data_IF_802797864592
#
_entry.id   IF_802797864592
#
_cell.length_a   1.000
_cell.length_b   1.000
_cell.length_c   1.000
_cell.angle_alpha   90.00
_cell.angle_beta   90.00
_cell.angle_gamma   90.00
#
_symmetry.space_group_name_H-M   'P 1'
#
loop_
_entity.id
_entity.type
_entity.pdbx_description
1 polymer ?
#
# COMPACT_ATOMS: atom_id res chain seq x y z
N UNK A 1 -13.24 -7.89 -19.39
CA UNK A 1 -11.62 -8.60 -18.40
C UNK A 1 -11.71 -7.35 -17.39
N UNK A 2 -11.54 -8.26 -16.05
CA UNK A 2 -11.31 -7.29 -14.95
C UNK A 2 -9.79 -6.78 -15.15
N UNK A 3 -9.73 -5.68 -14.46
CA UNK A 3 -7.77 -5.22 -14.31
C UNK A 3 -8.42 -4.60 -13.04
N UNK A 4 -7.38 -5.16 -12.46
CA UNK A 4 -7.34 -4.90 -10.71
C UNK A 4 -6.13 -4.48 -10.57
N UNK A 5 -6.24 -2.57 -9.85
CA UNK A 5 -5.27 -1.90 -9.74
C UNK A 5 -5.25 -1.44 -8.06
N UNK A 6 -3.69 -1.35 -7.59
CA UNK A 6 -3.54 -0.83 -6.00
C UNK A 6 -3.91 1.44 -6.50
N UNK A 7 -5.21 1.29 -6.17
CA UNK A 7 -5.18 3.12 -6.26
C UNK A 7 -5.47 3.55 -7.06
N UNK A 8 -6.15 4.92 -6.99
CA UNK A 8 -6.63 5.77 -8.45
C UNK A 8 -6.43 6.14 -9.52
N UNK A 9 -4.77 6.64 -8.91
CA UNK A 9 -3.49 6.99 -10.41
C UNK A 9 -3.17 6.00 -11.22
N UNK A 10 -2.89 4.61 -9.81
CA UNK A 10 -3.08 3.44 -11.15
C UNK A 10 -3.97 3.34 -12.22
N UNK A 11 -4.76 3.27 -11.69
CA UNK A 11 -6.65 2.70 -12.31
C UNK A 11 -6.96 3.53 -13.67
N UNK A 12 -6.84 4.99 -13.22
CA UNK A 12 -6.64 6.35 -14.69
C UNK A 12 -5.49 5.72 -15.33
N UNK A 13 -4.33 5.82 -14.92
CA UNK A 13 -3.65 5.22 -16.26
C UNK A 13 -3.87 3.92 -17.47
N UNK A 14 -4.45 2.93 -16.23
CA UNK A 14 -4.70 1.73 -17.00
C UNK A 14 -5.87 1.42 -17.68
N UNK A 15 -6.77 2.50 -17.61
CA UNK A 15 -8.36 2.80 -18.15
C UNK A 15 -8.17 3.35 -19.55
N UNK A 16 -7.05 4.29 -19.58
CA UNK A 16 -6.42 4.48 -20.96
C UNK A 16 -6.09 3.54 -22.17
N UNK A 17 -5.73 2.27 -21.56
CA UNK A 17 -4.92 1.45 -22.27
C UNK A 17 -6.37 0.56 -22.90
N UNK A 18 -7.14 0.37 -22.37
CA UNK A 18 -8.36 -1.05 -22.32
C UNK A 18 -9.19 -0.46 -23.62
N UNK A 19 -9.22 -1.34 -23.79
CA UNK A 19 -10.18 -1.58 -25.22
C UNK A 19 -11.67 -1.52 -24.12
N UNK A 20 -13.32 -1.30 -24.90
CA UNK A 20 -14.19 -1.18 -24.42
C UNK A 20 -14.49 -2.65 -24.11
N UNK A 21 -15.38 -2.75 -22.90
CA UNK A 21 -15.40 -4.17 -22.62
C UNK A 21 -14.88 -4.26 -21.49
N UNK A 22 -13.72 -3.82 -21.01
CA UNK A 22 -12.61 -4.27 -19.84
C UNK A 22 -13.26 -3.25 -19.10
N UNK A 23 -13.05 -3.65 -17.22
CA UNK A 23 -13.68 -2.91 -16.56
C UNK A 23 -12.57 -3.19 -15.31
N UNK A 24 -12.25 -1.56 -14.74
CA UNK A 24 -11.28 -1.56 -13.97
C UNK A 24 -11.90 -1.44 -12.14
N UNK A 25 -10.80 -2.55 -11.17
CA UNK A 25 -11.50 -2.31 -10.46
C UNK A 25 -10.36 -1.50 -9.25
N UNK A 26 -10.37 -0.68 -8.49
CA UNK A 26 -9.65 -0.17 -7.67
C UNK A 26 -9.68 -0.64 -6.05
N UNK A 27 -8.90 -1.42 -5.97
CA UNK A 27 -8.66 -1.37 -4.45
C UNK A 27 -7.49 -0.61 -4.33
N UNK A 28 -7.70 -0.14 -2.92
CA UNK A 28 -7.34 1.38 -2.63
C UNK A 28 -6.29 1.36 -0.93
N UNK A 29 -6.70 0.19 -0.45
CA UNK A 29 -5.78 -0.01 0.76
C UNK A 29 -4.56 -0.60 0.53
N UNK A 30 -3.80 0.51 1.32
CA UNK A 30 -2.23 0.39 1.41
C UNK A 30 -2.00 -1.08 2.46
N UNK A 31 -1.64 -2.27 1.66
CA UNK A 31 -1.60 -3.10 2.43
C UNK A 31 -0.34 -3.30 3.07
N UNK A 32 0.98 -2.22 2.84
CA UNK A 32 2.19 -2.66 3.23
C UNK A 32 2.36 -2.02 4.69
N UNK A 33 1.21 -1.29 5.07
CA UNK A 33 1.02 -1.16 6.84
C UNK A 33 -0.20 -1.27 7.10
N UNK A 34 -0.20 -1.25 8.73
CA UNK A 34 -1.20 -1.72 9.43
C UNK A 34 -1.70 -3.30 9.97
N UNK A 35 -2.64 -3.51 10.78
CA UNK A 35 -3.23 -4.94 10.73
C UNK A 35 -3.48 -5.13 9.39
N UNK A 36 -3.85 -7.24 9.43
CA UNK A 36 -4.80 -7.61 8.26
C UNK A 36 -5.22 -8.49 9.20
N UNK A 37 -4.95 -8.88 10.26
CA UNK A 37 -5.65 -10.09 10.58
C UNK A 37 -7.20 -10.53 10.31
N UNK A 38 -8.20 -9.14 10.45
CA UNK A 38 -9.48 -9.12 9.91
C UNK A 38 -9.99 -8.60 8.73
N UNK A 39 -9.23 -8.83 7.58
CA UNK A 39 -9.05 -8.39 6.29
C UNK A 39 -9.92 -8.92 5.33
N UNK A 40 -9.88 -9.73 5.99
CA UNK A 40 -11.19 -11.25 4.91
C UNK A 40 -12.47 -11.34 5.56
N UNK A 41 -12.36 -10.70 7.10
CA UNK A 41 -13.65 -11.08 7.34
C UNK A 41 -14.46 -9.48 8.15
N UNK A 42 -15.37 -9.44 6.79
CA UNK A 42 -16.14 -8.08 6.92
C UNK A 42 -16.76 -8.11 7.93
N UNK A 43 -17.22 -7.21 8.79
CA UNK A 43 -16.92 -5.72 8.05
C UNK A 43 -15.71 -5.27 8.49
N UNK A 44 -14.05 -5.96 8.66
CA UNK A 44 -12.89 -5.53 8.85
C UNK A 44 -12.58 -4.21 9.92
N UNK A 45 -13.71 -4.54 10.78
CA UNK A 45 -13.11 -3.35 12.16
C UNK A 45 -11.85 -2.83 12.43
N UNK A 46 -10.87 -3.78 12.52
CA UNK A 46 -9.26 -3.37 12.79
C UNK A 46 -8.51 -2.80 11.70
N UNK A 47 -9.05 -3.39 10.54
CA UNK A 47 -8.14 -2.33 9.45
C UNK A 47 -8.78 -1.07 8.88
N UNK A 48 -10.20 -1.33 9.56
CA UNK A 48 -11.16 0.34 8.95
C UNK A 48 -10.47 1.40 10.54
N UNK A 49 -10.11 0.70 11.16
CA UNK A 49 -9.85 1.66 12.97
C UNK A 49 -8.45 2.20 13.04
N UNK A 50 -7.71 1.02 11.99
CA UNK A 50 -6.36 1.19 11.67
C UNK A 50 -6.34 2.55 10.86
N UNK A 51 -7.24 2.70 9.74
CA UNK A 51 -7.06 3.95 8.59
C UNK A 51 -7.57 5.14 9.23
N UNK A 52 -8.79 5.37 10.32
CA UNK A 52 -9.06 5.67 10.56
C UNK A 52 -8.33 6.87 11.77
N UNK A 53 -7.24 6.40 12.28
CA UNK A 53 -6.45 6.43 13.35
C UNK A 53 -5.12 6.87 12.96
N UNK A 54 -4.66 6.88 11.12
CA UNK A 54 -3.96 7.31 10.13
C UNK A 54 -4.58 8.40 9.86
N UNK A 55 -5.71 8.22 9.54
CA UNK A 55 -6.15 9.40 8.57
C UNK A 55 -6.23 11.15 9.62
N UNK A 56 -5.84 12.08 9.23
CA UNK A 56 -5.66 13.04 10.55
C UNK A 56 -7.21 13.80 10.42
N UNK A 57 -8.12 14.32 11.51
CA UNK A 57 -9.32 14.60 11.85
C UNK A 57 -9.77 15.77 10.92
N UNK A 58 -8.96 16.51 10.30
CA UNK A 58 -9.30 17.97 9.74
C UNK A 58 -8.59 17.58 8.51
N UNK A 59 -8.33 16.71 7.80
CA UNK A 59 -7.73 16.88 6.61
C UNK A 59 -9.06 16.47 6.00
N UNK A 60 -9.60 16.89 4.80
CA UNK A 60 -10.56 17.18 3.72
C UNK A 60 -10.52 16.59 2.67
N UNK A 61 -11.09 15.63 1.52
CA UNK A 61 -12.23 14.79 2.16
C UNK A 61 -11.25 13.62 3.01
N UNK A 62 -12.35 13.10 3.73
CA UNK A 62 -12.00 11.84 4.36
C UNK A 62 -12.65 10.81 3.80
N UNK A 63 -11.63 9.48 3.46
CA UNK A 63 -12.38 8.43 2.61
C UNK A 63 -12.85 7.94 3.17
N UNK A 64 -14.13 7.59 2.08
CA UNK A 64 -14.60 6.07 2.66
C UNK A 64 -14.32 5.04 3.16
N UNK A 65 -13.66 4.75 4.07
CA UNK A 65 -12.68 3.03 4.37
C UNK A 65 -13.73 2.50 4.37
N UNK A 66 -15.02 2.50 4.27
CA UNK A 66 -16.23 0.84 4.36
C UNK A 66 -15.49 0.17 2.88
N UNK A 67 -14.99 0.97 2.24
CA UNK A 67 -14.44 0.26 0.66
C UNK A 67 -13.29 -1.01 1.21
N UNK A 68 -13.03 -1.06 1.96
CA UNK A 68 -12.13 -2.06 2.55
C UNK A 68 -12.89 -3.37 2.80
N UNK A 69 -14.29 -3.32 3.50
CA UNK A 69 -14.89 -4.57 3.70
C UNK A 69 -15.65 -4.60 2.64
N UNK A 70 -16.09 -3.82 1.62
CA UNK A 70 -16.27 -3.78 -0.10
C UNK A 70 -15.88 -5.00 -0.91
N UNK A 71 -14.70 -4.52 -0.20
CA UNK A 71 -13.13 -5.37 -1.68
C UNK A 71 -12.93 -6.83 -0.81
N UNK A 72 -12.82 -6.77 0.18
CA UNK A 72 -12.98 -8.02 0.76
C UNK A 72 -14.14 -9.24 0.60
N UNK A 73 -15.68 -8.13 0.42
CA UNK A 73 -16.98 -9.34 0.22
C UNK A 73 -16.52 -9.32 -1.59
N UNK A 74 -16.27 -8.69 -2.37
CA UNK A 74 -15.85 -8.90 -3.60
C UNK A 74 -14.67 -10.07 -3.99
N UNK A 75 -13.88 -10.11 -3.42
CA UNK A 75 -12.89 -11.15 -3.31
C UNK A 75 -13.33 -12.41 -3.10
N UNK A 76 -13.88 -11.97 -2.18
CA UNK A 76 -14.50 -13.92 -1.67
C UNK A 76 -15.29 -14.15 -2.58
N UNK A 77 -16.16 -14.10 -3.64
CA UNK A 77 -17.17 -13.97 -4.92
C UNK A 77 -16.39 -14.19 -6.01
N UNK A 78 -14.75 -13.95 -5.70
CA UNK A 78 -14.16 -13.67 -7.00
C UNK A 78 -14.16 -15.01 -7.84
N UNK A 79 -13.91 -15.96 -7.29
CA UNK A 79 -14.15 -17.64 -7.74
C UNK A 79 -14.99 -18.16 -8.58
N UNK A 80 -16.53 -17.45 -8.16
CA UNK A 80 -17.83 -17.19 -8.73
C UNK A 80 -17.82 -16.69 -9.83
N UNK A 81 -17.13 -15.92 -10.20
CA UNK A 81 -16.87 -15.15 -11.73
C UNK A 81 -16.86 -15.68 -12.70
N UNK A 82 -17.69 -15.27 -13.77
CA UNK A 82 -16.84 -16.33 -15.39
C UNK A 82 -15.91 -15.23 -15.93
N UNK A 83 -15.56 -14.05 -15.28
CA UNK A 83 -14.65 -12.81 -15.73
C UNK A 83 -12.83 -13.29 -15.60
N UNK A 84 -12.07 -13.18 -16.65
CA UNK A 84 -10.97 -13.41 -16.14
C UNK A 84 -10.11 -12.26 -15.60
N UNK A 85 -9.54 -12.29 -14.58
CA UNK A 85 -9.08 -11.47 -14.31
C UNK A 85 -7.28 -11.12 -14.45
N UNK A 86 -6.76 -9.71 -14.35
CA UNK A 86 -5.57 -9.03 -14.76
C UNK A 86 -5.24 -7.91 -13.51
N UNK A 87 -3.92 -8.69 -12.82
CA UNK A 87 -3.49 -7.85 -11.92
C UNK A 87 -2.13 -6.97 -12.30
N UNK A 88 -2.20 -5.45 -11.97
CA UNK A 88 -1.09 -5.05 -12.00
C UNK A 88 -0.72 -4.48 -10.76
N UNK A 89 0.98 -4.50 -11.25
CA UNK A 89 1.94 -4.45 -9.74
C UNK A 89 3.03 -3.68 -10.27
N UNK A 90 3.28 -2.81 -9.17
CA UNK A 90 4.65 -2.77 -8.95
C UNK A 90 5.78 -3.23 -8.50
N UNK A 91 6.74 -2.29 -7.87
CA UNK A 91 7.83 -3.21 -6.73
C UNK A 91 7.52 -2.86 -5.49
N UNK A 92 6.48 -2.48 -4.99
CA UNK A 92 5.93 -1.85 -3.54
C UNK A 92 5.48 -3.03 -3.12
N UNK A 93 5.57 -3.13 -2.03
CA UNK A 93 4.97 -4.28 -0.69
C UNK A 93 3.57 -4.50 -1.05
N UNK A 94 2.56 -2.83 -1.17
CA UNK A 94 1.05 -3.06 -1.21
C UNK A 94 1.02 -3.64 -2.90
N UNK A 95 1.52 -3.27 -3.71
CA UNK A 95 1.46 -3.88 -4.47
C UNK A 95 1.49 -5.58 -5.13
N UNK A 96 2.72 -5.60 -4.71
CA UNK A 96 2.73 -7.20 -4.48
C UNK A 96 1.94 -7.97 -3.72
N UNK A 97 1.44 -7.29 -2.14
CA UNK A 97 0.34 -7.61 -1.65
C UNK A 97 -1.13 -7.99 -2.18
N UNK A 98 -1.34 -7.17 -3.11
CA UNK A 98 -2.48 -6.91 -3.98
C UNK A 98 -2.55 -8.30 -4.88
N UNK A 99 -1.76 -8.44 -5.67
CA UNK A 99 -1.22 -9.90 -6.57
C UNK A 99 -1.70 -10.77 -5.71
N UNK A 100 -0.83 -11.10 -4.53
CA UNK A 100 -0.53 -12.31 -3.18
C UNK A 100 -2.72 -12.42 -3.39
N UNK A 101 -2.82 -11.41 -2.70
CA UNK A 101 -4.63 -11.74 -2.22
C UNK A 101 -5.21 -12.11 -3.53
N UNK A 102 -5.39 -11.09 -4.45
CA UNK A 102 -5.85 -11.65 -5.91
C UNK A 102 -6.23 -13.23 -6.24
N UNK A 103 -4.33 -13.58 -5.93
CA UNK A 103 -4.16 -15.71 -5.96
C UNK A 103 -4.86 -16.31 -4.98
N UNK A 104 -4.69 -15.92 -4.04
CA UNK A 104 -5.53 -16.47 -2.51
C UNK A 104 -6.63 -17.02 -3.26
N UNK A 105 -7.89 -15.46 -3.40
CA UNK A 105 -8.71 -15.77 -3.49
C UNK A 105 -9.09 -16.50 -4.87
N UNK A 106 -8.27 -16.90 -5.80
CA UNK A 106 -8.64 -17.72 -6.75
C UNK A 106 -7.77 -18.95 -6.95
N UNK A 107 -7.06 -19.46 -5.63
CA UNK A 107 -6.45 -20.48 -5.31
C UNK A 107 -7.44 -21.64 -5.60
N UNK A 108 -7.35 -22.44 -6.86
CA UNK A 108 -7.80 -23.90 -6.98
C UNK A 108 -9.18 -23.23 -7.85
N UNK A 109 -9.81 -22.19 -8.44
CA UNK A 109 -10.54 -21.66 -9.22
C UNK A 109 -9.97 -21.79 -10.63
N UNK A 110 -11.07 -21.86 -11.58
CA UNK A 110 -11.23 -22.11 -12.97
C UNK A 110 -10.77 -20.74 -13.48
N UNK A 111 -11.02 -19.47 -12.87
CA UNK A 111 -10.73 -17.99 -13.39
C UNK A 111 -9.30 -17.92 -13.85
N UNK A 112 -9.10 -17.49 -15.12
CA UNK A 112 -7.48 -17.56 -15.53
C UNK A 112 -7.24 -15.76 -14.82
N UNK A 113 -6.39 -16.31 -13.93
CA UNK A 113 -5.31 -14.95 -13.49
C UNK A 113 -4.48 -14.42 -14.19
N UNK A 114 -4.29 -13.12 -14.91
CA UNK A 114 -3.16 -12.88 -15.47
C UNK A 114 -2.51 -11.65 -14.96
N UNK A 115 -1.29 -11.41 -14.74
CA UNK A 115 -0.50 -10.51 -14.19
C UNK A 115 0.24 -9.54 -15.31
N UNK A 116 0.22 -8.32 -15.01
CA UNK A 116 1.19 -7.04 -16.10
C UNK A 116 2.00 -6.35 -15.03
N UNK A 117 3.18 -6.79 -14.67
CA UNK A 117 4.42 -6.40 -14.00
C UNK A 117 4.80 -5.13 -14.83
N UNK A 118 5.03 -4.30 -14.01
CA UNK A 118 4.97 -2.58 -14.19
C UNK A 118 6.29 -2.20 -13.54
N UNK A 119 7.15 -3.09 -12.48
CA UNK A 119 7.78 -2.71 -12.08
C UNK A 119 8.96 -2.63 -12.31
N UNK A 120 10.60 -2.58 -11.93
CA UNK A 120 11.78 -3.01 -12.51
C UNK A 120 12.21 -4.17 -11.78
N UNK A 121 11.82 -4.89 -10.56
CA UNK A 121 12.43 -5.77 -10.01
C UNK A 121 12.87 -5.47 -9.12
N UNK A 122 12.75 -4.52 -8.44
CA UNK A 122 14.26 -3.70 -7.14
C UNK A 122 13.02 -3.12 -6.70
N UNK A 123 13.05 -3.41 -5.51
CA UNK A 123 12.17 -1.93 -4.31
C UNK A 123 12.73 -1.34 -3.76
N UNK A 124 13.83 -0.83 -4.07
CA UNK A 124 14.27 -0.02 -3.72
C UNK A 124 14.38 1.39 -3.89
N UNK A 125 14.48 2.41 -2.77
CA UNK A 125 14.12 3.72 -3.37
C UNK A 125 14.35 4.08 -4.88
N UNK A 126 15.09 4.18 -5.29
CA UNK A 126 15.88 4.69 -5.89
C UNK A 126 15.40 3.71 -7.50
N UNK A 127 14.93 3.23 -7.51
CA UNK A 127 14.70 1.68 -8.64
C UNK A 127 12.93 1.35 -8.26
N UNK A 128 12.23 1.48 -7.78
CA UNK A 128 11.00 0.64 -7.82
C UNK A 128 10.11 1.52 -8.65
N UNK A 129 9.29 1.07 -9.16
CA UNK A 129 8.38 1.79 -9.79
C UNK A 129 6.89 1.18 -9.58
N UNK A 130 5.60 1.97 -8.87
CA UNK A 130 4.56 1.47 -8.89
C UNK A 130 3.91 1.43 -10.52
N UNK A 131 2.77 0.97 -10.47
CA UNK A 131 2.14 1.59 -11.84
C UNK A 131 1.87 2.58 -11.97
N UNK A 132 1.20 3.86 -11.23
CA UNK A 132 1.06 5.19 -11.59
C UNK A 132 2.22 5.64 -11.73
N UNK A 133 3.72 5.24 -11.57
CA UNK A 133 4.42 6.05 -11.60
C UNK A 133 5.11 5.90 -13.19
N UNK A 134 4.78 4.71 -14.04
CA UNK A 134 4.50 4.70 -15.41
C UNK A 134 4.28 5.95 -15.87
N UNK A 135 5.00 6.63 -17.16
CA UNK A 135 4.51 7.45 -18.08
C UNK A 135 3.51 6.17 -19.47
N UNK A 136 2.97 7.45 -19.90
CA UNK A 136 1.42 6.70 -20.33
C UNK A 136 2.22 5.36 -21.60
N UNK A 137 3.15 5.53 -22.34
CA UNK A 137 3.94 5.51 -23.58
C UNK A 137 4.88 4.12 -23.05
N UNK A 138 5.56 4.16 -21.92
CA UNK A 138 5.87 3.35 -21.18
C UNK A 138 5.32 1.97 -20.40
N UNK A 139 3.94 2.44 -19.88
CA UNK A 139 2.84 1.44 -19.63
C UNK A 139 2.41 0.66 -20.46
N UNK A 140 1.98 1.35 -21.69
CA UNK A 140 1.47 0.74 -22.75
C UNK A 140 2.16 -0.50 -23.60
N UNK A 141 3.74 0.07 -23.80
CA UNK A 141 4.53 -1.30 -23.96
C UNK A 141 4.82 -1.82 -23.06
N UNK A 142 4.50 -2.35 -21.85
CA UNK A 142 4.55 -3.13 -20.57
C UNK A 142 3.37 -3.73 -20.80
N UNK A 143 2.05 -3.44 -21.12
CA UNK A 143 0.81 -4.21 -21.51
C UNK A 143 0.66 -5.23 -22.29
N UNK A 144 1.83 -6.41 -21.43
CA UNK A 144 1.73 -7.98 -22.15
C UNK A 144 1.28 -8.75 -20.87
N UNK A 145 -0.24 -8.96 -20.59
CA UNK A 145 -0.71 -9.51 -19.77
C UNK A 145 -0.22 -11.32 -19.84
N UNK A 146 0.26 -11.35 -18.65
CA UNK A 146 0.97 -12.85 -18.56
C UNK A 146 0.03 -14.10 -17.74
N UNK A 147 -0.30 -15.59 -18.17
CA UNK A 147 -0.99 -16.25 -17.76
C UNK A 147 -0.14 -16.46 -16.43
N UNK A 148 -0.71 -16.17 -14.98
CA UNK A 148 0.18 -17.02 -13.86
C UNK A 148 -0.52 -18.42 -13.85
N UNK A 149 0.78 -19.09 -13.69
CA UNK A 149 0.74 -20.68 -13.59
C UNK A 149 -0.08 -20.87 -12.30
N UNK A 150 -0.53 -22.19 -11.93
CA UNK A 150 -1.14 -22.63 -10.76
C UNK A 150 0.05 -22.65 -9.48
N UNK A 151 1.04 -23.14 -9.77
CA UNK A 151 2.38 -23.58 -8.82
C UNK A 151 2.83 -21.71 -8.70
N UNK A 152 2.58 -20.98 -9.42
CA UNK A 152 2.57 -19.68 -8.75
C UNK A 152 1.75 -18.82 -8.42
N UNK A 153 0.29 -18.61 -8.58
CA UNK A 153 -0.78 -18.59 -7.41
C UNK A 153 -0.57 -19.34 -6.46
N UNK A 154 -0.61 -20.89 -6.41
CA UNK A 154 -0.01 -21.53 -4.81
C UNK A 154 0.81 -20.33 -3.87
N UNK A 155 1.97 -20.72 -4.50
CA UNK A 155 2.79 -19.59 -3.94
C UNK A 155 2.64 -17.98 -3.52
N UNK A 156 2.14 -17.44 -4.07
CA UNK A 156 1.56 -16.26 -4.15
C UNK A 156 0.21 -16.40 -3.06
N UNK A 157 -0.72 -17.16 -2.57
CA UNK A 157 -1.35 -17.60 -1.57
C UNK A 157 -1.12 -17.92 -0.36
N UNK A 158 0.32 -18.39 -0.67
CA UNK A 158 0.92 -19.10 0.70
C UNK A 158 1.72 -18.03 1.03
N UNK A 159 2.10 -17.02 0.24
CA UNK A 159 2.30 -15.42 0.77
C UNK A 159 1.67 -14.75 1.86
N UNK A 160 0.42 -14.32 0.84
CA UNK A 160 -0.24 -14.30 1.37
C UNK A 160 -1.11 -14.47 2.92
N UNK A 161 -0.86 -15.57 3.52
CA UNK A 161 -1.53 -16.44 4.13
C UNK A 161 -1.12 -15.89 5.26
N UNK A 162 0.79 -15.75 5.29
CA UNK A 162 1.58 -15.57 5.88
C UNK A 162 1.62 -14.37 6.28
N UNK A 163 1.16 -13.20 5.07
CA UNK A 163 1.83 -11.96 5.89
C UNK A 163 0.40 -11.40 6.55
N UNK A 164 -0.81 -12.26 6.45
CA UNK A 164 -1.94 -12.05 7.73
C UNK A 164 -1.96 -12.93 8.81
N UNK A 165 -1.00 -13.69 9.02
CA UNK A 165 -1.05 -14.84 9.86
C UNK A 165 0.18 -13.66 10.56
N UNK A 166 1.11 -13.28 10.70
CA UNK A 166 2.07 -12.49 11.03
C UNK A 166 1.89 -11.29 11.25
N UNK A 167 0.54 -10.47 10.95
CA UNK A 167 -0.15 -9.55 11.00
C UNK A 167 0.99 -8.52 11.48
N UNK A 168 1.75 -8.38 10.52
CA UNK A 168 2.84 -7.06 11.16
C UNK A 168 2.68 -5.67 11.13
N UNK A 169 3.05 -5.12 11.56
CA UNK A 169 2.49 -3.61 11.72
C UNK A 169 3.32 -2.51 10.29
N UNK A 170 4.30 -3.25 9.64
CA UNK A 170 4.34 -2.81 8.49
C UNK A 170 5.46 -4.24 7.86
N UNK A 171 5.11 -4.11 6.73
CA UNK A 171 5.32 -5.51 5.45
C UNK A 171 6.83 -4.37 4.17
N UNK A 172 7.70 -4.91 4.27
CA UNK A 172 8.60 -4.68 2.79
C UNK A 172 8.65 -5.79 1.91
N UNK A 173 8.59 -5.72 0.98
CA UNK A 173 9.02 -6.27 -0.28
C UNK A 173 10.39 -6.57 -0.60
N UNK A 174 11.03 -7.32 -0.15
CA UNK A 174 12.39 -7.50 0.06
C UNK A 174 13.02 -9.07 -1.14
N UNK A 175 13.60 -8.58 -2.50
CA UNK A 175 14.01 -10.11 -2.72
C UNK A 175 12.57 -11.09 -3.29
N UNK A 176 12.01 -10.81 -3.51
CA UNK A 176 10.54 -11.77 -3.72
C UNK A 176 9.96 -12.23 -2.78
N UNK A 177 9.83 -11.62 -1.44
CA UNK A 177 9.38 -12.07 -0.17
C UNK A 177 8.84 -11.09 0.69
N UNK A 178 7.92 -11.02 1.19
CA UNK A 178 7.23 -10.19 2.49
C UNK A 178 8.11 -10.07 3.83
N UNK A 179 8.80 -9.26 4.47
CA UNK A 179 9.53 -9.49 5.58
C UNK A 179 8.40 -8.45 6.72
N UNK A 180 7.79 -8.81 7.38
CA UNK A 180 7.32 -7.97 8.39
C UNK A 180 8.44 -7.36 9.65
N UNK A 181 8.08 -5.81 9.83
CA UNK A 181 8.48 -5.14 10.86
C UNK A 181 7.51 -4.81 12.15
N UNK A 182 8.05 -4.09 13.25
CA UNK A 182 7.29 -3.23 14.11
C UNK A 182 7.17 -1.39 13.36
N UNK A 183 6.95 -0.53 14.18
CA UNK A 183 7.45 0.75 13.17
C UNK A 183 8.92 1.13 14.09
N UNK A 184 9.49 0.25 14.85
CA UNK A 184 10.80 0.91 15.34
C UNK A 184 11.89 1.71 14.54
N UNK A 185 11.99 0.77 13.88
CA UNK A 185 12.66 1.60 12.26
C UNK A 185 11.84 2.71 11.47
N UNK A 186 11.00 2.61 11.41
CA UNK A 186 10.16 3.86 10.44
C UNK A 186 10.70 5.25 11.91
N UNK A 187 10.30 5.19 13.15
CA UNK A 187 10.18 6.04 14.29
C UNK A 187 12.10 6.40 14.70
N UNK A 188 12.65 5.25 14.85
CA UNK A 188 14.29 5.57 14.83
C UNK A 188 14.12 6.83 12.99
N UNK A 189 14.53 6.44 12.20
CA UNK A 189 14.54 7.17 10.96
C UNK A 189 13.90 8.51 10.85
N UNK A 190 12.97 8.56 12.03
CA UNK A 190 11.81 10.14 11.58
C UNK A 190 12.65 10.93 13.24
N UNK A 191 12.94 10.07 13.69
CA UNK A 191 14.10 10.89 15.35
C UNK A 191 15.24 11.32 14.93
N UNK A 192 16.07 10.99 13.74
CA UNK A 192 17.09 10.82 13.41
C UNK A 192 17.15 12.31 12.57
N UNK A 193 15.79 12.20 11.85
CA UNK A 193 15.63 13.38 10.89
C UNK A 193 15.39 14.47 11.57
N UNK A 194 14.95 14.13 12.72
CA UNK A 194 14.58 15.81 13.40
C UNK A 194 15.16 15.91 14.22
N UNK A 195 15.76 17.69 14.12
CA UNK A 195 16.54 18.39 14.91
C UNK A 195 16.50 18.53 15.83
N UNK A 196 17.61 19.36 17.06
CA UNK A 196 17.03 19.71 18.09
C UNK A 196 15.92 21.09 18.30
N UNK A 197 16.73 21.90 16.80
CA UNK A 197 15.77 22.92 16.73
C UNK A 197 14.72 22.70 16.06
N UNK A 198 13.50 23.67 15.70
CA UNK A 198 12.31 23.54 15.00
C UNK A 198 12.81 23.44 13.49
N UNK A 199 12.29 22.39 12.63
CA UNK A 199 12.33 22.52 11.28
C UNK A 199 10.93 21.75 10.85
N UNK A 200 10.75 22.51 9.19
CA UNK A 200 9.60 21.49 8.92
C UNK A 200 9.42 19.74 8.90
N UNK A 201 7.93 19.47 9.30
CA UNK A 201 8.47 18.09 9.39
C UNK A 201 8.24 17.30 8.34
N UNK A 202 7.49 17.91 7.30
CA UNK A 202 7.70 17.75 5.37
C UNK A 202 9.12 17.29 5.25
N UNK A 203 9.79 17.91 5.82
CA UNK A 203 11.67 17.62 5.53
C UNK A 203 11.83 16.60 6.18
N UNK A 204 11.89 16.56 7.56
CA UNK A 204 12.15 15.14 8.43
C UNK A 204 11.73 14.00 7.35
N UNK A 205 9.78 13.84 7.10
CA UNK A 205 9.75 13.23 6.87
C UNK A 205 10.03 12.73 5.12
N UNK A 206 10.76 13.78 4.36
CA UNK A 206 10.96 13.65 3.01
C UNK A 206 12.17 12.40 3.23
N UNK A 207 13.02 12.97 4.13
CA UNK A 207 14.87 12.20 4.55
C UNK A 207 14.23 10.68 4.48
N UNK A 208 13.42 10.33 5.13
CA UNK A 208 12.80 9.24 5.57
C UNK A 208 11.95 8.17 4.03
N UNK A 209 11.47 8.74 3.72
CA UNK A 209 11.21 8.57 2.42
C UNK A 209 12.08 8.32 0.96
N UNK A 210 13.08 9.12 1.40
CA UNK A 210 14.43 8.76 0.36
C UNK A 210 15.29 8.07 0.71
N UNK A 211 15.49 7.15 1.96
CA UNK A 211 16.07 5.70 2.29
C UNK A 211 14.63 5.11 2.72
N UNK A 212 13.69 4.43 2.75
CA UNK A 212 12.77 3.40 2.74
C UNK A 212 12.53 2.75 2.05
N UNK A 213 13.16 1.78 1.60
CA UNK A 213 13.29 0.52 0.89
C UNK A 213 11.80 -0.33 1.65
N UNK A 214 11.80 -1.47 -0.06
CA UNK A 214 10.36 -2.29 -0.09
C UNK A 214 8.97 -1.93 0.11
N UNK A 215 8.72 -0.90 0.33
CA UNK A 215 7.03 0.29 0.29
C UNK A 215 7.31 1.48 0.28
N UNK A 216 6.52 2.02 -0.27
CA UNK A 216 6.19 3.62 -0.19
C UNK A 216 5.63 4.27 1.48
N UNK A 217 6.32 4.97 2.38
CA UNK A 217 6.45 5.61 3.23
C UNK A 217 5.76 6.65 2.94
N UNK A 218 4.47 6.91 2.76
CA UNK A 218 3.34 8.36 2.72
C UNK A 218 3.33 8.83 3.45
N UNK A 219 3.36 10.05 3.07
CA UNK A 219 3.10 11.09 4.02
C UNK A 219 2.39 10.96 4.79
N UNK A 220 0.75 10.80 4.77
CA UNK A 220 -0.24 10.63 5.79
C UNK A 220 0.59 9.30 6.80
N UNK A 221 0.73 7.75 6.34
CA UNK A 221 1.56 7.28 7.11
C UNK A 221 2.77 7.78 8.08
N UNK A 222 3.93 8.69 7.18
CA UNK A 222 4.71 8.98 8.35
C UNK A 222 3.90 10.22 9.11
N UNK A 223 3.41 11.08 8.58
CA UNK A 223 2.88 11.84 9.77
C UNK A 223 1.67 11.44 11.16
N UNK A 224 1.30 10.17 10.36
CA UNK A 224 1.06 9.37 11.64
C UNK A 224 1.78 9.33 12.71
N UNK A 225 2.85 8.39 12.51
CA UNK A 225 4.08 8.10 13.06
C UNK A 225 4.56 9.13 13.87
N UNK A 226 4.65 10.41 13.55
CA UNK A 226 5.35 11.58 14.21
C UNK A 226 4.05 12.03 14.77
N UNK A 227 2.96 11.80 14.94
CA UNK A 227 1.88 12.23 15.67
C UNK A 227 2.00 11.34 16.74
N UNK A 228 2.39 10.11 16.62
CA UNK A 228 2.63 8.77 17.78
C UNK A 228 3.72 8.82 18.49
N UNK A 229 4.60 9.36 17.66
CA UNK A 229 5.80 10.18 18.37
C UNK A 229 5.97 10.98 18.98
N UNK A 230 4.89 12.09 19.49
CA UNK A 230 4.44 13.49 19.76
C UNK A 230 3.39 13.11 20.79
N UNK A 231 2.70 11.64 20.95
CA UNK A 231 1.85 11.40 22.05
C UNK A 231 2.82 10.55 22.60
N UNK A 232 4.52 10.04 22.56
CA UNK A 232 5.31 9.59 23.78
C UNK A 232 6.09 10.65 24.23
N UNK A 233 6.06 11.80 23.85
CA UNK A 233 7.10 12.63 24.04
C UNK A 233 8.34 12.74 23.71
N UNK A 234 8.33 12.16 22.41
CA UNK A 234 9.80 11.56 22.06
C UNK A 234 9.83 12.97 21.07
N UNK A 235 8.87 13.61 20.31
CA UNK A 235 9.34 14.96 19.19
C UNK A 235 7.94 15.74 19.86
N UNK A 236 8.22 17.19 19.36
CA UNK A 236 7.02 18.23 19.83
C UNK A 236 6.77 18.62 18.76
N UNK A 237 5.62 18.52 18.00
CA UNK A 237 4.78 19.15 17.27
C UNK A 237 4.50 20.48 17.41
N UNK A 238 4.54 21.90 16.22
CA UNK A 238 3.49 22.92 16.31
C UNK A 238 3.29 23.16 14.83
N UNK A 239 2.31 24.30 14.72
CA UNK A 239 1.61 25.03 13.90
C UNK A 239 0.99 23.66 12.90
N UNK A 240 0.69 22.71 13.84
CA UNK A 240 -0.23 21.66 13.14
C UNK A 240 -1.80 21.93 12.97
N UNK A 241 -2.19 22.66 11.87
CA UNK A 241 -3.41 23.13 11.59
C UNK A 241 -4.28 22.15 11.30
N UNK A 242 -5.75 21.47 11.92
CA UNK A 242 -6.08 20.40 11.54
C UNK A 242 -6.01 20.13 9.97
N UNK A 243 -5.79 18.83 9.72
CA UNK A 243 -5.57 19.14 8.23
C UNK A 243 -4.77 19.14 7.12
N UNK A 244 -3.66 19.90 7.51
CA UNK A 244 -2.66 20.71 7.08
C UNK A 244 -1.39 19.87 7.82
N UNK A 245 -0.48 18.86 7.65
CA UNK A 245 0.70 18.59 8.16
C UNK A 245 2.46 19.62 7.08
N UNK A 246 1.89 20.15 6.56
CA UNK A 246 2.66 20.81 5.06
C UNK A 246 3.10 21.87 5.96
N UNK A 247 2.32 22.34 7.16
CA UNK A 247 3.01 23.15 7.96
C UNK A 247 3.47 23.13 8.91
N UNK A 248 3.43 21.82 9.76
CA UNK A 248 4.01 21.13 10.75
C UNK A 248 5.39 21.52 10.97
N UNK A 249 5.80 21.84 12.30
CA UNK A 249 7.28 22.16 12.57
C UNK A 249 7.14 20.76 13.47
N UNK A 250 8.33 20.48 13.29
CA UNK A 250 9.03 19.18 14.46
C UNK A 250 10.54 19.75 15.02
N UNK A 251 10.41 19.05 16.30
CA UNK A 251 11.94 19.11 16.84
C UNK A 251 11.65 17.90 17.71
N UNK A 252 13.06 17.62 18.28
CA UNK A 252 13.46 16.19 19.00
C UNK A 252 12.91 16.75 20.16
N UNK A 253 12.63 15.97 21.24
CA UNK A 253 12.44 16.53 22.64
C UNK A 253 13.46 16.46 23.47
N UNK A 254 14.30 17.20 24.30
CA UNK A 254 15.96 17.25 25.25
C UNK A 254 15.53 15.98 25.75
N UNK A 255 16.41 14.88 25.90
CA UNK A 255 16.84 13.60 26.76
C UNK A 255 16.92 14.54 28.14
#
# INVERSE_FOLDING_TARGET
MWHITCGDLAADSVRQLLAEGNEVRILRDDLAVGPLADIESPPCETRMAFWEGVWPVGLAPRPDFSGVASDAEWLARLSDQSRQITVWHGDSASEQLLLARVAAALEGSSVPLHEVACGTGDSRVGTRMAVSMRAPNALAALYQPRLVEPARIADLANQWRAAVEENAAIRRWVDGRFVGEDHSRIDGELLTACGNDWMPLARAMAEVMDHCDGFFATDLFLYWRARELAKRGEILLRDVAEGEYSKAQVRRCPT
#
